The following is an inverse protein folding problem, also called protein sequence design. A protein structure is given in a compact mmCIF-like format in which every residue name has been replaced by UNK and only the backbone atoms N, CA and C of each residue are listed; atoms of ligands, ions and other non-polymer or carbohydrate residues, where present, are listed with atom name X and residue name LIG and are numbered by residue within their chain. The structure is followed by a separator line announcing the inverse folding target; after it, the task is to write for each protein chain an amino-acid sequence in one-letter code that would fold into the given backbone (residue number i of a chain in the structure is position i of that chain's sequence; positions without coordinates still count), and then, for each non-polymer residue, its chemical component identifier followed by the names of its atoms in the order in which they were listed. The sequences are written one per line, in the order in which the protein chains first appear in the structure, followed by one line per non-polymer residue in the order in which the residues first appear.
data_IF_740981872082
#
_entry.id   IF_740981872082
#
_cell.length_a   1.000
_cell.length_b   1.000
_cell.length_c   1.000
_cell.angle_alpha   90.00
_cell.angle_beta   90.00
_cell.angle_gamma   90.00
#
_symmetry.space_group_name_H-M   'P 1'
#
loop_
_entity.id
_entity.type
_entity.pdbx_description
1 polymer ?
#
# COMPACT_ATOMS: atom_id res chain seq x y z
N UNK A 1 7.05 16.47 4.65
CA UNK A 1 5.68 17.96 4.18
C UNK A 1 4.69 17.46 5.06
N UNK A 2 3.59 18.46 5.30
CA UNK A 2 3.14 18.14 6.56
C UNK A 2 1.64 18.92 5.50
N UNK A 3 0.74 18.28 5.68
CA UNK A 3 -0.67 18.93 4.59
C UNK A 3 -2.09 18.49 5.58
N UNK A 4 -2.79 19.73 5.75
CA UNK A 4 -3.95 19.80 6.28
C UNK A 4 -5.12 19.83 5.59
N UNK A 5 -6.30 19.27 6.20
CA UNK A 5 -7.44 19.67 5.33
C UNK A 5 -7.75 20.04 4.21
N UNK A 6 -8.19 20.02 2.96
CA UNK A 6 -8.48 20.69 2.00
C UNK A 6 -6.82 21.46 1.14
N UNK A 7 -5.64 20.72 1.50
CA UNK A 7 -4.65 21.38 0.93
C UNK A 7 -4.13 20.63 -0.38
N UNK A 8 -3.56 21.00 -1.31
CA UNK A 8 -2.51 19.91 -2.16
C UNK A 8 -1.39 20.24 -1.73
N UNK A 9 -0.40 19.65 -1.27
CA UNK A 9 1.05 19.83 -1.34
C UNK A 9 2.18 19.30 -2.62
N UNK A 10 2.77 19.67 -3.61
CA UNK A 10 3.33 18.97 -4.00
C UNK A 10 5.34 19.01 -3.97
N UNK A 11 5.65 18.12 -3.35
CA UNK A 11 7.00 17.69 -3.37
C UNK A 11 7.72 16.83 -4.93
N UNK A 12 9.43 17.51 -4.68
CA UNK A 12 9.98 17.59 -6.24
C UNK A 12 10.92 16.84 -5.43
N UNK A 13 11.42 15.51 -5.94
CA UNK A 13 12.80 15.15 -5.64
C UNK A 13 13.77 15.06 -6.44
N UNK A 14 15.29 15.60 -6.95
CA UNK A 14 16.36 15.00 -7.41
C UNK A 14 17.56 14.93 -6.89
N UNK A 15 18.43 14.02 -7.47
CA UNK A 15 19.85 13.55 -7.39
C UNK A 15 19.15 12.66 -5.68
N UNK A 16 18.42 11.96 -5.63
CA UNK A 16 18.03 10.72 -4.87
C UNK A 16 18.20 9.42 -5.02
N UNK A 17 18.24 8.11 -4.20
CA UNK A 17 17.57 6.82 -4.49
C UNK A 17 16.43 6.61 -3.41
N UNK A 18 15.22 5.93 -3.93
CA UNK A 18 13.80 6.34 -3.34
C UNK A 18 13.46 4.61 -3.82
N UNK A 19 12.64 4.35 -2.25
CA UNK A 19 11.77 2.90 -2.59
C UNK A 19 10.47 2.89 -1.93
N UNK A 20 10.10 4.23 -1.59
CA UNK A 20 9.02 4.75 -0.80
C UNK A 20 8.61 5.90 -0.64
N UNK A 21 7.77 5.86 0.11
CA UNK A 21 7.11 7.10 1.30
C UNK A 21 6.59 6.43 2.30
N UNK A 22 7.14 6.97 3.43
CA UNK A 22 6.31 7.57 4.52
C UNK A 22 5.61 8.09 4.89
N UNK A 23 4.22 7.79 5.10
CA UNK A 23 2.94 8.10 5.32
C UNK A 23 2.77 8.35 7.03
N UNK A 24 2.49 9.19 7.96
CA UNK A 24 2.24 9.52 9.17
C UNK A 24 1.12 10.41 9.40
N UNK A 25 -0.19 9.80 9.77
CA UNK A 25 -1.38 10.43 10.27
C UNK A 25 -1.13 11.06 11.74
N UNK A 26 -1.28 12.15 11.89
CA UNK A 26 -1.07 12.51 13.12
C UNK A 26 -2.98 12.62 13.80
N UNK A 27 -3.46 12.18 14.47
CA UNK A 27 -4.80 12.25 14.74
C UNK A 27 -5.21 13.00 16.00
N UNK A 28 -6.04 14.00 16.40
CA UNK A 28 -6.84 14.05 17.92
C UNK A 28 -8.18 14.19 17.33
N UNK A 29 -8.68 13.40 18.79
CA UNK A 29 -10.22 13.33 19.25
C UNK A 29 -10.87 14.64 18.72
N UNK A 30 -12.35 14.70 18.46
CA UNK A 30 -12.73 15.85 17.97
C UNK A 30 -13.64 16.37 20.04
N UNK A 31 -13.66 14.96 20.86
CA UNK A 31 -14.53 15.52 21.84
C UNK A 31 -13.22 14.87 22.77
N UNK A 32 -13.45 15.53 24.21
CA UNK A 32 -12.53 14.86 25.15
C UNK A 32 -13.22 13.55 25.80
N UNK A 33 -11.89 13.01 26.34
CA UNK A 33 -12.89 11.50 26.79
C UNK A 33 -13.38 10.36 26.13
N UNK A 34 -13.02 10.40 24.52
CA UNK A 34 -13.64 9.50 23.65
C UNK A 34 -12.20 9.57 22.67
N UNK A 35 -12.10 8.06 22.47
CA UNK A 35 -11.13 7.48 21.54
C UNK A 35 -11.18 7.49 20.25
N UNK A 36 -10.26 7.74 19.33
CA UNK A 36 -10.75 7.45 18.17
C UNK A 36 -11.00 6.25 17.75
N UNK A 37 -11.89 6.60 16.37
CA UNK A 37 -12.65 5.79 16.21
C UNK A 37 -11.27 4.99 15.03
N UNK A 38 -10.87 3.51 14.80
CA UNK A 38 -10.72 2.70 13.40
C UNK A 38 -10.75 3.34 12.19
N UNK A 39 -9.10 3.24 11.41
CA UNK A 39 -9.40 3.96 10.25
C UNK A 39 -10.58 3.65 9.50
N UNK A 40 -11.34 5.05 8.88
CA UNK A 40 -12.61 4.78 7.63
C UNK A 40 -12.16 4.20 6.56
N UNK A 41 -13.34 3.63 6.08
CA UNK A 41 -13.40 4.17 4.49
C UNK A 41 -14.99 4.46 3.80
N UNK A 42 -14.79 5.84 3.76
CA UNK A 42 -16.38 6.16 3.19
C UNK A 42 -17.48 5.86 3.85
N UNK A 43 -17.36 5.91 5.12
CA UNK A 43 -18.35 5.89 6.06
C UNK A 43 -19.00 7.06 7.35
N UNK A 44 -17.83 8.07 7.06
CA UNK A 44 -17.67 9.76 7.78
C UNK A 44 -17.93 9.72 9.23
N UNK A 45 -17.48 7.94 9.92
CA UNK A 45 -16.70 8.23 11.50
C UNK A 45 -15.37 8.56 11.08
N UNK A 46 -14.81 9.15 11.41
CA UNK A 46 -13.45 9.12 12.04
C UNK A 46 -12.29 9.16 10.64
N UNK A 47 -11.17 8.77 10.84
CA UNK A 47 -9.94 9.03 10.13
C UNK A 47 -10.40 8.43 8.56
N UNK A 48 -10.41 9.44 7.05
CA UNK A 48 -11.14 8.48 6.19
C UNK A 48 -9.84 8.45 4.91
N UNK A 49 -8.73 7.67 5.01
CA UNK A 49 -7.83 7.39 4.27
C UNK A 49 -8.35 7.71 2.47
N UNK A 50 -9.49 6.99 2.17
CA UNK A 50 -9.78 7.24 0.71
C UNK A 50 -10.20 8.57 0.16
N UNK A 51 -10.02 9.40 1.19
CA UNK A 51 -10.23 11.03 0.39
C UNK A 51 -8.89 11.62 1.08
N UNK A 52 -7.68 10.69 0.53
CA UNK A 52 -6.70 10.94 0.29
C UNK A 52 -6.24 10.91 -1.05
N UNK A 53 -5.63 12.00 -1.87
CA UNK A 53 -4.85 11.29 -3.11
C UNK A 53 -3.69 11.71 -2.99
N UNK A 54 -2.78 10.79 -3.54
CA UNK A 54 -1.55 10.27 -4.09
C UNK A 54 -1.07 9.89 -4.81
N UNK A 55 -0.38 10.87 -5.90
CA UNK A 55 0.00 10.75 -7.15
C UNK A 55 1.77 10.86 -6.51
N UNK A 56 2.48 10.03 -7.34
CA UNK A 56 3.95 9.66 -7.58
C UNK A 56 4.30 9.31 -9.28
N UNK A 57 4.80 10.56 -9.96
CA UNK A 57 5.28 10.52 -11.17
C UNK A 57 6.63 10.81 -11.28
N UNK A 58 7.28 10.07 -11.96
CA UNK A 58 8.72 10.34 -12.68
C UNK A 58 8.99 10.31 -14.02
N UNK A 59 9.33 11.64 -13.66
CA UNK A 59 9.74 12.25 -15.30
C UNK A 59 11.14 12.41 -15.61
N UNK A 60 11.17 11.36 -16.61
CA UNK A 60 12.54 11.61 -16.91
C UNK A 60 13.10 11.82 -18.09
N UNK A 61 14.05 12.02 -18.55
CA UNK A 61 14.80 12.24 -20.10
C UNK A 61 14.02 13.68 -20.83
N UNK A 62 12.92 14.28 -20.07
CA UNK A 62 11.73 15.10 -20.75
C UNK A 62 10.43 14.12 -21.28
N UNK A 63 10.73 13.38 -20.83
CA UNK A 63 9.30 12.24 -21.51
C UNK A 63 7.92 12.37 -21.00
N UNK A 64 6.93 12.26 -21.57
CA UNK A 64 5.66 11.76 -21.07
C UNK A 64 6.14 11.30 -19.25
N UNK A 65 5.26 11.36 -18.14
CA UNK A 65 5.74 11.22 -17.17
C UNK A 65 5.22 9.65 -16.76
N UNK A 66 6.45 8.68 -16.00
CA UNK A 66 5.52 7.32 -15.37
C UNK A 66 5.17 7.58 -14.39
N UNK A 67 3.71 7.03 -14.45
CA UNK A 67 2.67 7.01 -13.09
C UNK A 67 3.38 5.52 -12.55
N UNK A 68 4.01 6.21 -11.12
CA UNK A 68 4.36 5.06 -10.01
C UNK A 68 3.25 4.58 -9.20
N UNK A 69 2.46 5.67 -8.88
CA UNK A 69 1.28 5.51 -7.99
C UNK A 69 0.32 6.86 -8.34
N UNK A 70 -1.32 6.23 -8.78
CA UNK A 70 -2.14 7.10 -9.06
C UNK A 70 -3.28 6.84 -8.33
N UNK A 71 -3.72 6.96 -6.91
CA UNK A 71 -4.57 6.28 -6.34
C UNK A 71 -4.85 6.91 -4.86
N UNK A 72 -6.13 6.58 -4.03
CA UNK A 72 -6.53 6.86 -2.76
C UNK A 72 -5.26 6.52 -1.63
N UNK A 73 -5.06 6.55 -1.10
CA UNK A 73 -4.47 6.63 0.06
C UNK A 73 -4.79 5.39 0.71
N UNK A 74 -5.74 4.99 1.42
CA UNK A 74 -7.05 3.81 1.48
C UNK A 74 -6.67 2.43 0.50
N UNK A 75 -6.44 2.75 -0.89
CA UNK A 75 -6.32 1.66 -1.46
C UNK A 75 -4.67 1.40 -1.10
N UNK A 76 -4.02 2.60 -1.34
CA UNK A 76 -2.35 1.92 -1.52
C UNK A 76 -1.92 1.47 0.09
N UNK A 77 -2.40 2.08 1.28
CA UNK A 77 -1.78 1.72 2.38
C UNK A 77 -2.52 0.69 3.17
N UNK A 78 -3.94 0.46 2.11
CA UNK A 78 -4.33 -0.94 2.31
C UNK A 78 -3.49 -2.53 2.19
N UNK A 79 -3.28 -2.38 0.92
CA UNK A 79 -2.32 -3.17 -0.22
C UNK A 79 -0.95 -3.58 0.39
N UNK A 80 -0.01 -2.45 1.10
CA UNK A 80 1.12 -2.45 1.42
C UNK A 80 1.27 -2.72 3.03
N UNK A 81 -0.20 -2.96 3.89
CA UNK A 81 -0.34 -3.62 5.20
C UNK A 81 -0.78 -4.92 5.09
N UNK A 82 -1.09 -5.30 4.10
CA UNK A 82 -1.93 -6.73 3.74
C UNK A 82 -1.80 -7.66 4.99
N UNK A 83 -0.19 -8.02 4.68
CA UNK A 83 0.74 -9.24 5.16
C UNK A 83 1.17 -8.23 6.72
N UNK A 84 1.11 -7.47 6.80
CA UNK A 84 1.87 -6.38 8.01
C UNK A 84 1.64 -5.12 8.55
N UNK A 85 1.61 -4.81 10.17
CA UNK A 85 1.33 -3.43 10.17
C UNK A 85 0.61 -3.36 10.21
N UNK A 86 -0.81 -3.46 9.42
CA UNK A 86 -2.47 -3.52 9.37
C UNK A 86 -2.96 -2.56 10.30
N UNK A 87 -2.73 -3.22 11.79
CA UNK A 87 -3.05 -2.62 13.34
C UNK A 87 -2.38 -1.35 13.19
N UNK A 88 -0.77 -1.33 12.82
CA UNK A 88 -0.71 -0.28 13.04
C UNK A 88 -1.60 1.18 12.35
N UNK A 89 -1.42 0.79 10.74
CA UNK A 89 -2.34 1.79 10.12
C UNK A 89 -3.58 1.80 10.42
N UNK A 90 -4.34 0.76 10.98
CA UNK A 90 -6.00 0.78 11.53
C UNK A 90 -5.79 1.93 12.83
N UNK A 91 -5.35 1.65 13.85
CA UNK A 91 -5.69 1.76 15.42
C UNK A 91 -4.31 2.95 15.38
N UNK A 92 -3.25 3.08 14.96
CA UNK A 92 -2.08 3.80 15.26
C UNK A 92 -1.27 2.83 17.01
N UNK A 93 -0.51 4.51 17.06
CA UNK A 93 -0.10 4.30 18.59
C UNK A 93 -0.70 5.23 19.28
N UNK A 94 -1.18 5.51 20.21
CA UNK A 94 -1.68 6.53 21.46
C UNK A 94 -0.36 7.17 22.12
N UNK A 95 -0.64 8.30 21.41
CA UNK A 95 0.15 9.22 22.33
C UNK A 95 -0.52 9.66 23.75
N UNK A 96 -1.72 10.19 23.88
CA UNK A 96 -2.47 10.27 25.19
C UNK A 96 -3.58 9.26 24.94
N UNK A 97 -3.71 9.17 25.89
CA UNK A 97 -5.05 8.22 26.16
C UNK A 97 -6.27 9.16 26.43
N UNK A 98 -7.61 9.01 26.32
CA UNK A 98 -8.58 9.21 26.60
C UNK A 98 -8.95 9.89 28.15
N UNK A 99 -9.18 10.87 28.54
CA UNK A 99 -9.46 11.07 29.78
C UNK A 99 -10.19 12.44 29.95
N UNK A 100 -11.03 12.59 30.87
CA UNK A 100 -12.14 13.45 31.31
C UNK A 100 -11.72 15.03 31.10
N UNK A 101 -10.42 15.20 31.27
CA UNK A 101 -9.87 16.57 31.21
C UNK A 101 -8.71 16.42 29.68
N UNK A 102 -8.32 15.32 28.90
CA UNK A 102 -7.73 14.65 27.31
C UNK A 102 -8.20 14.72 26.16
N UNK A 103 -8.08 14.89 25.07
CA UNK A 103 -7.80 14.68 23.91
C UNK A 103 -7.23 13.32 23.51
N UNK A 104 -7.61 12.46 23.07
CA UNK A 104 -7.31 10.97 23.06
C UNK A 104 -6.64 11.58 21.38
N UNK A 105 -5.32 11.30 21.49
CA UNK A 105 -4.27 11.46 20.40
C UNK A 105 -3.33 10.36 19.80
N UNK A 106 -3.19 10.29 18.37
CA UNK A 106 -2.63 8.84 18.28
C UNK A 106 -1.89 9.33 16.93
N UNK A 107 -1.17 8.78 16.31
CA UNK A 107 -0.10 8.20 14.78
C UNK A 107 -0.32 6.92 14.49
N UNK A 108 -1.33 7.48 13.47
CA UNK A 108 -0.85 6.03 12.23
C UNK A 108 0.32 6.15 11.19
N UNK A 109 0.84 5.31 11.44
CA UNK A 109 2.12 5.02 10.17
C UNK A 109 1.69 4.20 9.13
N UNK A 110 1.93 4.43 7.70
CA UNK A 110 2.23 3.12 6.78
C UNK A 110 3.35 3.99 6.26
N UNK A 111 4.73 2.65 5.55
CA UNK A 111 5.32 2.76 4.19
C UNK A 111 4.47 2.51 2.97
N UNK A 112 4.63 3.28 2.27
CA UNK A 112 4.08 3.08 1.04
C UNK A 112 5.36 2.13 -0.19
N UNK A 113 5.63 1.31 -0.34
CA UNK A 113 6.92 0.76 -0.88
C UNK A 113 6.23 1.20 -2.57
N UNK A 114 7.47 1.56 -3.16
CA UNK A 114 7.34 1.43 -4.70
C UNK A 114 7.07 0.83 -5.83
N UNK A 115 7.41 -0.60 -5.49
CA UNK A 115 7.72 -1.82 -5.66
C UNK A 115 8.87 -2.07 -6.39
N UNK A 116 9.94 -1.52 -6.13
CA UNK A 116 11.42 -1.36 -6.60
C UNK A 116 11.94 0.07 -6.19
N UNK A 117 13.45 0.10 -6.54
CA UNK A 117 14.30 1.41 -6.19
C UNK A 117 14.19 2.59 -7.39
N UNK A 118 13.86 3.52 -7.45
CA UNK A 118 13.77 4.36 -8.26
C UNK A 118 14.95 5.04 -8.01
N UNK A 119 16.09 5.32 -8.89
CA UNK A 119 17.18 6.89 -8.95
C UNK A 119 16.75 7.86 -10.00
N UNK A 120 16.71 8.99 -9.07
CA UNK A 120 16.64 10.05 -9.53
C UNK A 120 17.42 10.34 -9.62
N UNK A 121 18.50 11.07 -11.29
CA UNK A 121 19.46 11.35 -10.91
C UNK A 121 19.57 12.74 -12.62
N UNK A 122 20.40 13.76 -12.16
CA UNK A 122 20.50 14.70 -13.77
C UNK A 122 19.24 15.34 -13.52
N UNK A 123 18.86 15.31 -14.99
CA UNK A 123 17.56 16.51 -15.13
C UNK A 123 16.16 15.38 -14.69
N UNK A 124 16.32 14.40 -14.31
CA UNK A 124 15.00 13.65 -14.02
C UNK A 124 14.23 13.94 -12.70
N UNK A 125 13.10 14.21 -12.18
CA UNK A 125 12.19 14.70 -11.18
C UNK A 125 11.27 13.98 -10.59
N UNK A 126 11.13 13.26 -9.85
CA UNK A 126 10.36 12.40 -8.77
C UNK A 126 9.42 13.74 -8.04
N UNK A 127 8.42 14.29 -8.77
CA UNK A 127 7.04 14.50 -7.96
C UNK A 127 6.02 13.70 -7.77
N UNK A 128 6.01 14.04 -6.23
CA UNK A 128 4.99 13.51 -5.46
C UNK A 128 3.99 14.67 -4.93
N UNK A 129 3.00 14.56 -4.74
CA UNK A 129 1.73 15.26 -5.48
C UNK A 129 0.91 14.56 -4.15
N UNK A 130 0.29 15.16 -2.98
CA UNK A 130 -0.67 14.81 -1.91
C UNK A 130 -1.89 15.70 -1.73
N UNK A 131 -2.77 15.37 -1.88
CA UNK A 131 -4.19 16.08 -1.60
C UNK A 131 -4.93 15.59 -0.34
N UNK A 132 -5.79 16.31 0.51
CA UNK A 132 -6.34 15.67 1.28
C UNK A 132 -7.67 16.84 0.99
N UNK A 133 -8.72 15.86 0.96
CA UNK A 133 -9.84 16.38 0.61
C UNK A 133 -10.98 16.85 1.72
N UNK A 134 -11.94 17.72 1.57
CA UNK A 134 -13.11 17.77 2.62
C UNK A 134 -13.57 16.33 2.91
N UNK A 135 -13.57 15.36 4.39
CA UNK A 135 -14.23 14.17 4.58
C UNK A 135 -12.91 13.31 5.04
N UNK A 136 -11.32 14.09 4.75
CA UNK A 136 -10.43 12.36 5.38
C UNK A 136 -10.41 12.74 7.02
N UNK A 137 -11.05 13.61 7.63
CA UNK A 137 -11.29 13.98 8.94
C UNK A 137 -12.79 14.17 9.40
N UNK A 138 -13.35 13.13 9.90
CA UNK A 138 -14.66 13.33 9.78
C UNK A 138 -15.11 13.76 11.63
N UNK A 139 -16.59 13.56 11.56
CA UNK A 139 -16.82 13.85 13.10
C UNK A 139 -16.23 13.15 14.39
N UNK A 140 -14.94 12.05 14.26
CA UNK A 140 -14.63 11.78 15.58
C UNK A 140 -13.17 12.32 16.05
N UNK A 141 -12.82 13.15 14.54
CA UNK A 141 -11.59 13.55 14.71
C UNK A 141 -11.49 15.38 14.02
N UNK A 142 -10.58 16.02 15.40
CA UNK A 142 -10.74 17.41 15.04
C UNK A 142 -9.47 17.44 13.94
N UNK A 143 -10.53 18.30 12.85
CA UNK A 143 -9.27 18.47 11.45
C UNK A 143 -8.27 19.68 11.81
N UNK A 144 -8.81 20.63 12.52
CA UNK A 144 -7.73 21.56 13.34
C UNK A 144 -6.55 20.98 13.80
N UNK A 145 -6.63 20.17 14.14
CA UNK A 145 -5.69 19.46 15.24
C UNK A 145 -5.01 18.38 14.53
N UNK A 146 -5.26 17.92 13.40
CA UNK A 146 -5.07 16.74 12.90
C UNK A 146 -4.25 17.10 11.30
N UNK A 147 -3.46 16.10 11.33
CA UNK A 147 -2.56 16.35 9.91
C UNK A 147 -1.84 14.87 9.01
N UNK A 148 -1.34 15.06 8.13
CA UNK A 148 -0.88 13.96 7.55
C UNK A 148 0.56 14.69 7.40
N UNK A 149 1.60 14.09 7.41
CA UNK A 149 3.01 13.91 7.39
C UNK A 149 3.14 12.62 6.12
N UNK A 150 3.87 13.42 5.38
CA UNK A 150 4.78 12.60 3.90
C UNK A 150 6.00 12.60 3.99
N UNK A 151 6.95 12.10 3.96
CA UNK A 151 8.17 11.85 3.83
C UNK A 151 8.50 10.94 2.67
N UNK A 152 9.99 10.73 1.86
CA UNK A 152 10.53 10.04 0.90
C UNK A 152 11.45 9.19 1.90
N UNK A 153 11.45 7.63 1.24
CA UNK A 153 12.34 7.22 2.07
C UNK A 153 13.42 6.56 1.15
N UNK A 154 14.96 7.33 1.33
CA UNK A 154 15.67 6.90 0.84
C UNK A 154 16.22 5.32 0.83
N UNK A 155 17.34 5.20 -0.24
CA UNK A 155 17.10 3.86 -0.22
C UNK A 155 18.64 3.45 -1.16
N UNK A 156 19.11 2.46 -0.58
CA UNK A 156 20.72 2.05 -1.02
C UNK A 156 20.61 0.79 -1.96
N UNK A 157 19.97 1.37 -3.24
CA UNK A 157 19.13 -0.61 -3.71
C UNK A 157 20.20 0.23 -5.49
N UNK A 158 19.57 -0.82 -5.90
CA UNK A 158 19.85 -0.36 -7.91
C UNK A 158 18.55 -0.35 -8.61
N UNK A 159 18.13 0.49 -9.15
CA UNK A 159 17.29 0.63 -10.46
C UNK A 159 17.14 -0.43 -11.62
N UNK A 160 15.91 -1.60 -11.72
CA UNK A 160 15.88 -2.12 -12.34
C UNK A 160 14.94 -2.39 -13.51
N UNK A 161 14.39 -1.35 -12.82
CA UNK A 161 12.86 -1.20 -13.55
C UNK A 161 12.17 -0.02 -12.96
N UNK A 162 10.90 0.27 -13.56
CA UNK A 162 10.48 1.49 -13.14
C UNK A 162 8.84 0.94 -12.76
N UNK A 163 8.85 0.59 -10.83
CA UNK A 163 7.86 0.43 -10.83
C UNK A 163 6.15 0.74 -11.01
N UNK A 164 5.43 0.64 -11.41
CA UNK A 164 3.38 0.63 -10.79
C UNK A 164 3.08 0.14 -10.49
N UNK A 165 1.73 1.27 -9.59
CA UNK A 165 0.54 0.18 -8.68
C UNK A 165 -0.67 0.82 -9.60
N UNK A 166 -1.52 -0.40 -9.89
CA UNK A 166 -2.40 -0.01 -10.45
C UNK A 166 -3.86 -0.83 -9.54
N UNK A 167 -4.67 -0.29 -9.84
CA UNK A 167 -5.96 -0.52 -8.86
C UNK A 167 -7.19 -0.15 -9.93
N UNK A 168 -8.43 -1.88 -10.00
CA UNK A 168 -9.31 -1.41 -10.33
C UNK A 168 -10.55 -1.79 -9.29
N UNK A 169 -11.31 -0.79 -10.02
CA UNK A 169 -12.33 -0.86 -8.64
C UNK A 169 -13.62 -1.55 -9.35
N UNK A 170 -13.95 -3.04 -8.37
CA UNK A 170 -15.07 -3.23 -8.81
C UNK A 170 -16.49 -3.03 -8.44
N UNK A 171 -17.42 -3.25 -9.67
CA UNK A 171 -18.29 -2.39 -9.54
C UNK A 171 -19.95 -2.81 -8.75
N UNK A 172 -20.72 -2.57 -8.15
CA UNK A 172 -21.41 -3.06 -7.51
C UNK A 172 -22.74 -3.93 -8.19
N UNK A 173 -22.96 -5.08 -7.47
CA UNK A 173 -23.81 -6.04 -7.40
C UNK A 173 -22.99 -6.95 -8.86
N UNK A 174 -21.99 -6.99 -9.00
CA UNK A 174 -20.98 -8.06 -9.82
C UNK A 174 -21.24 -9.19 -8.74
N UNK A 175 -21.10 -10.61 -9.99
CA UNK A 175 -21.35 -11.82 -9.51
C UNK A 175 -19.87 -12.96 -9.64
N UNK A 176 -19.47 -12.02 -11.33
CA UNK A 176 -18.43 -12.69 -11.36
C UNK A 176 -17.59 -11.44 -12.55
N UNK A 177 -16.17 -11.09 -12.40
CA UNK A 177 -15.66 -10.33 -12.94
C UNK A 177 -14.34 -11.15 -13.11
N UNK A 178 -13.32 -10.12 -14.65
CA UNK A 178 -12.31 -10.84 -14.69
C UNK A 178 -11.63 -9.64 -15.35
N UNK A 179 -10.16 -9.48 -14.36
CA UNK A 179 -9.35 -8.36 -14.82
C UNK A 179 -8.26 -9.26 -15.74
N UNK A 180 -7.50 -8.44 -16.90
CA UNK A 180 -6.98 -8.93 -17.65
C UNK A 180 -5.31 -7.84 -16.87
N UNK A 181 -4.36 -8.59 -16.18
CA UNK A 181 -3.36 -8.00 -15.13
C UNK A 181 -1.90 -7.77 -16.41
N UNK A 182 -2.00 -8.43 -16.95
CA UNK A 182 -0.95 -8.30 -18.26
C UNK A 182 0.37 -8.50 -17.85
N UNK A 183 1.82 -8.08 -18.42
CA UNK A 183 3.04 -8.46 -17.91
C UNK A 183 4.29 -8.05 -16.67
N UNK A 184 4.65 -8.72 -16.23
CA UNK A 184 5.15 -8.02 -15.21
C UNK A 184 4.67 -8.12 -13.78
N UNK A 185 4.01 -8.91 -14.00
CA UNK A 185 3.10 -9.02 -12.58
C UNK A 185 3.86 -8.99 -11.56
N UNK A 186 4.20 -8.59 -10.25
CA UNK A 186 5.13 -8.83 -8.94
C UNK A 186 4.33 -8.93 -7.75
N UNK A 187 2.79 -8.41 -7.66
CA UNK A 187 2.10 -8.74 -6.66
C UNK A 187 0.68 -8.16 -6.82
N UNK A 188 -0.46 -9.30 -6.26
CA UNK A 188 -1.40 -8.98 -6.90
C UNK A 188 -2.17 -9.12 -5.60
N UNK A 189 -3.24 -8.66 -5.23
CA UNK A 189 -4.37 -8.78 -3.99
C UNK A 189 -5.66 -9.02 -5.08
N UNK A 190 -6.67 -8.92 -4.02
CA UNK A 190 -7.97 -9.02 -3.72
C UNK A 190 -8.06 -7.86 -2.72
N UNK A 191 -9.03 -6.98 -2.73
CA UNK A 191 -9.38 -6.21 -1.60
C UNK A 191 -10.32 -5.62 -1.37
N UNK A 192 -10.47 -5.67 -0.32
CA UNK A 192 -12.39 -5.50 0.00
C UNK A 192 -12.11 -4.23 1.90
N UNK A 193 -12.92 -3.83 1.43
CA UNK A 193 -13.43 -2.39 2.78
C UNK A 193 -13.99 -2.51 3.75
N UNK A 194 -15.27 -4.09 3.70
CA UNK A 194 -15.33 -4.54 4.35
C UNK A 194 -15.19 -4.88 5.81
N UNK A 195 -16.16 -4.34 6.72
CA UNK A 195 -15.17 -5.00 8.52
C UNK A 195 -16.14 -6.34 8.96
N UNK A 196 -17.53 -6.00 8.65
CA UNK A 196 -18.27 -7.35 8.52
C UNK A 196 -17.21 -8.89 8.43
N UNK A 197 -17.27 -9.91 9.09
CA UNK A 197 -16.52 -10.71 8.46
C UNK A 197 -17.88 -11.95 8.06
N UNK A 198 -19.14 -11.48 8.69
CA UNK A 198 -20.47 -12.37 7.90
C UNK A 198 -20.79 -11.80 6.53
N UNK A 199 -20.22 -10.88 5.94
CA UNK A 199 -20.82 -10.82 4.73
C UNK A 199 -19.19 -10.65 3.83
N UNK A 200 -19.40 -11.91 3.54
CA UNK A 200 -17.70 -12.75 2.57
C UNK A 200 -18.37 -12.11 1.28
N UNK A 201 -17.18 -11.74 0.47
CA UNK A 201 -17.05 -10.73 -0.76
C UNK A 201 -17.00 -11.66 -2.13
N UNK A 202 -15.75 -12.34 -1.54
CA UNK A 202 -15.17 -13.48 -2.92
C UNK A 202 -15.14 -14.72 -2.82
N UNK A 203 -15.75 -15.28 -3.27
CA UNK A 203 -16.27 -16.66 -3.26
C UNK A 203 -14.98 -17.51 -3.72
N UNK A 204 -14.69 -17.18 -5.12
CA UNK A 204 -13.62 -18.17 -5.71
C UNK A 204 -12.86 -17.22 -6.45
N UNK A 205 -11.45 -17.40 -6.87
CA UNK A 205 -10.53 -16.87 -7.43
C UNK A 205 -9.92 -18.04 -8.37
N UNK A 206 -9.44 -17.11 -9.70
CA UNK A 206 -8.43 -18.59 -10.62
C UNK A 206 -7.52 -17.18 -10.93
N UNK A 207 -5.94 -17.67 -10.42
CA UNK A 207 -5.16 -16.72 -11.40
C UNK A 207 -4.79 -17.72 -12.10
N UNK A 208 -4.20 -17.20 -13.55
CA UNK A 208 -3.74 -17.72 -15.11
C UNK A 208 -2.96 -16.53 -15.27
N UNK A 209 -1.38 -17.33 -16.04
CA UNK A 209 -0.29 -16.88 -16.39
C UNK A 209 0.40 -17.74 -17.13
N UNK A 210 1.65 -16.85 -17.54
CA UNK A 210 2.36 -17.91 -18.58
C UNK A 210 3.23 -18.93 -17.24
N UNK A 211 3.56 -18.85 -15.68
CA UNK A 211 3.95 -19.77 -15.27
C UNK A 211 3.28 -20.16 -14.15
N UNK A 212 1.97 -19.80 -13.76
CA UNK A 212 1.62 -20.19 -12.84
C UNK A 212 -0.22 -20.18 -13.37
N UNK A 213 -0.88 -21.18 -13.10
CA UNK A 213 -2.18 -21.36 -13.59
C UNK A 213 -2.42 -22.14 -11.58
N UNK A 214 -3.88 -21.60 -10.97
CA UNK A 214 -4.51 -21.49 -9.77
C UNK A 214 -6.00 -21.55 -10.00
N UNK A 215 -6.87 -22.28 -8.99
CA UNK A 215 -8.19 -21.64 -8.89
C UNK A 215 -8.32 -22.47 -7.48
N UNK A 216 -8.52 -21.38 -6.48
CA UNK A 216 -8.92 -21.09 -4.68
C UNK A 216 -10.51 -20.99 -4.63
N UNK A 217 -11.09 -21.60 -4.14
CA UNK A 217 -12.22 -21.17 -3.30
C UNK A 217 -12.21 -20.46 -2.07
N UNK A 218 -12.93 -19.59 -1.65
CA UNK A 218 -12.82 -18.76 -0.19
C UNK A 218 -11.87 -19.52 0.71
N UNK A 219 -12.10 -20.67 0.91
CA UNK A 219 -11.28 -21.31 2.33
C UNK A 219 -10.01 -21.20 2.03
N UNK A 220 -10.00 -21.94 0.50
CA UNK A 220 -8.10 -21.94 -0.05
C UNK A 220 -7.65 -20.60 -0.18
N UNK A 221 -8.29 -19.49 -0.66
CA UNK A 221 -7.81 -18.02 -0.94
C UNK A 221 -7.26 -17.74 0.97
N UNK A 222 -8.04 -18.21 2.05
CA UNK A 222 -8.13 -17.57 2.96
C UNK A 222 -6.51 -18.57 3.39
N UNK A 223 -6.60 -19.32 3.36
CA UNK A 223 -5.11 -20.29 3.98
C UNK A 223 -3.90 -20.18 2.78
N UNK A 224 -4.22 -19.84 1.24
CA UNK A 224 -3.09 -19.26 0.35
C UNK A 224 -2.37 -17.45 1.25
N UNK A 225 -3.64 -16.95 1.67
CA UNK A 225 -3.21 -15.71 2.21
C UNK A 225 -2.53 -15.87 3.30
N UNK A 226 -3.24 -16.39 4.43
CA UNK A 226 -2.11 -17.01 5.77
C UNK A 226 -0.46 -17.52 5.16
N UNK A 227 -0.38 -18.56 4.24
CA UNK A 227 0.49 -18.69 3.51
C UNK A 227 1.87 -17.52 3.61
N UNK A 228 1.11 -16.78 2.91
CA UNK A 228 2.45 -15.50 3.08
C UNK A 228 2.65 -14.63 3.87
N UNK A 229 1.72 -15.02 5.21
CA UNK A 229 2.29 -14.62 6.56
C UNK A 229 3.51 -14.65 6.99
N UNK A 230 4.93 -14.05 7.12
CA UNK A 230 6.04 -14.40 7.09
C UNK A 230 6.12 -15.01 8.33
N UNK A 231 6.50 -16.74 8.35
CA UNK A 231 6.43 -17.54 9.32
C UNK A 231 7.40 -16.85 10.38
N UNK A 232 7.95 -15.88 10.82
CA UNK A 232 9.44 -15.44 11.83
C UNK A 232 8.54 -14.03 12.30
N UNK A 233 7.69 -13.65 12.24
CA UNK A 233 6.85 -13.17 13.89
C UNK A 233 7.30 -13.46 14.57
N UNK A 234 7.79 -13.13 15.78
CA UNK A 234 8.02 -13.36 17.06
C UNK A 234 6.47 -13.19 17.27
N UNK A 235 5.24 -12.81 17.28
CA UNK A 235 3.99 -13.19 17.37
C UNK A 235 3.78 -14.43 16.96
N UNK A 236 4.24 -16.04 16.87
CA UNK A 236 3.72 -17.23 17.11
C UNK A 236 3.51 -16.98 18.81
N UNK A 237 4.22 -16.35 19.45
CA UNK A 237 4.14 -17.00 21.00
C UNK A 237 2.51 -16.52 21.45
N UNK A 238 2.31 -15.42 20.53
CA UNK A 238 0.50 -15.87 20.54
C UNK A 238 -0.61 -16.79 19.62
N UNK A 239 -0.85 -17.79 20.82
CA UNK A 239 -1.71 -18.71 20.58
C UNK A 239 -2.01 -18.97 19.25
N UNK A 240 -2.92 -19.88 18.05
CA UNK A 240 -3.55 -20.14 17.47
C UNK A 240 -4.58 -19.41 17.59
N UNK A 241 -5.32 -19.07 18.84
CA UNK A 241 -6.22 -18.17 19.61
C UNK A 241 -6.25 -17.04 19.13
N UNK A 242 -4.78 -16.35 19.41
CA UNK A 242 -4.80 -14.75 19.47
C UNK A 242 -4.39 -14.34 17.75
N UNK A 243 -4.01 -15.49 16.99
CA UNK A 243 -3.76 -15.53 15.54
C UNK A 243 -4.82 -15.59 14.66
N UNK A 244 -5.96 -16.36 15.62
CA UNK A 244 -7.64 -15.94 14.92
C UNK A 244 -8.43 -14.79 15.80
N UNK A 245 -7.96 -14.07 17.20
CA UNK A 245 -8.36 -12.49 17.46
C UNK A 245 -7.50 -11.87 16.98
N UNK A 246 -6.39 -11.52 16.34
CA UNK A 246 -6.21 -10.95 14.82
C UNK A 246 -7.19 -11.43 13.59
N UNK A 247 -8.16 -10.76 13.78
CA UNK A 247 -9.02 -11.10 12.83
C UNK A 247 -8.56 -10.23 11.44
N UNK A 248 -8.53 -10.93 10.64
CA UNK A 248 -7.85 -10.43 9.03
C UNK A 248 -9.01 -9.17 9.25
N UNK A 249 -8.59 -7.79 9.47
CA UNK A 249 -8.78 -6.90 9.79
C UNK A 249 -10.25 -6.11 8.89
N UNK A 250 -9.38 -6.68 7.28
CA UNK A 250 -10.50 -6.76 6.72
C UNK A 250 -10.35 -8.39 6.04
N UNK A 251 -12.04 -9.14 6.73
CA UNK A 251 -11.90 -10.51 6.43
C UNK A 251 -11.96 -10.92 4.88
N UNK A 252 -11.93 -10.07 4.00
CA UNK A 252 -12.45 -10.32 2.62
C UNK A 252 -11.36 -9.81 1.84
N UNK A 253 -9.99 -9.17 2.34
CA UNK A 253 -9.08 -9.10 1.48
C UNK A 253 -7.99 -10.39 1.77
N UNK A 254 -7.19 -10.87 0.32
CA UNK A 254 -6.56 -11.50 -0.05
C UNK A 254 -5.02 -11.28 -0.62
N UNK A 255 -4.62 -11.68 -0.34
CA UNK A 255 -3.06 -11.78 -1.53
C UNK A 255 -2.91 -13.21 -2.43
N UNK A 256 -3.20 -12.94 -4.05
CA UNK A 256 -3.45 -13.55 -4.55
C UNK A 256 -1.85 -14.19 -5.20
N UNK A 257 -0.96 -13.06 -5.66
CA UNK A 257 0.02 -13.71 -5.51
C UNK A 257 1.09 -12.31 -4.93
N UNK A 258 2.55 -12.96 -5.16
CA UNK A 258 3.68 -12.12 -4.29
C UNK A 258 5.06 -12.28 -4.66
N UNK A 259 6.27 -11.28 -4.60
CA UNK A 259 7.34 -11.38 -4.74
C UNK A 259 7.87 -12.38 -6.33
N UNK A 260 7.64 -13.01 -7.04
CA UNK A 260 7.97 -13.65 -8.40
C UNK A 260 7.33 -12.93 -9.12
N UNK A 261 8.01 -13.08 -10.24
CA UNK A 261 7.68 -11.93 -11.77
C UNK A 261 6.44 -13.29 -12.07
N UNK A 262 5.16 -12.60 -12.97
CA UNK A 262 4.52 -13.57 -13.96
C UNK A 262 4.45 -12.39 -15.16
N UNK A 263 4.06 -12.87 -16.01
CA UNK A 263 3.81 -12.69 -17.26
C UNK A 263 2.30 -13.15 -17.78
N UNK A 264 1.47 -12.29 -18.67
CA UNK A 264 -0.09 -12.76 -19.22
C UNK A 264 -0.99 -12.84 -18.01
N UNK A 265 -0.65 -12.35 -16.99
CA UNK A 265 -1.12 -12.49 -15.37
C UNK A 265 -3.37 -12.17 -15.52
N UNK A 266 -3.41 -12.66 -15.86
CA UNK A 266 -5.34 -12.72 -15.42
C UNK A 266 -5.56 -13.64 -14.31
N UNK A 267 -6.91 -12.63 -13.91
CA UNK A 267 -7.33 -13.33 -12.79
C UNK A 267 -8.35 -13.13 -12.64
N UNK A 268 -9.95 -13.87 -12.85
CA UNK A 268 -11.04 -14.15 -12.67
C UNK A 268 -11.65 -14.44 -11.34
N UNK A 269 -12.40 -13.83 -10.80
CA UNK A 269 -12.84 -13.98 -9.43
C UNK A 269 -14.29 -14.06 -9.26
N UNK A 270 -15.37 -15.03 -8.46
CA UNK A 270 -16.81 -14.52 -8.37
C UNK A 270 -17.19 -14.27 -6.75
N UNK A 271 -18.21 -13.38 -6.86
CA UNK A 271 -18.62 -12.36 -5.65
C UNK A 271 -19.81 -12.59 -5.43
N UNK A 272 -19.92 -12.44 -3.80
CA UNK A 272 -21.54 -12.44 -3.19
C UNK A 272 -22.18 -11.25 -3.61
N UNK A 273 -22.68 -10.81 -4.55
CA UNK A 273 -23.42 -9.84 -5.27
C UNK A 273 -23.77 -8.51 -4.23
N UNK A 274 -24.71 -9.38 -3.43
CA UNK A 274 -25.66 -8.30 -2.04
C UNK A 274 -24.53 -7.83 -1.45
N UNK A 275 -23.45 -8.27 -1.21
CA UNK A 275 -22.44 -7.63 -0.32
C UNK A 275 -21.12 -6.65 -1.33
N UNK A 276 -21.06 -6.49 -2.70
CA UNK A 276 -19.86 -5.93 -3.71
C UNK A 276 -20.72 -4.69 -3.25
N UNK A 277 -20.27 -3.72 -1.99
CA UNK A 277 -20.65 -2.18 -2.42
C UNK A 277 -19.41 -1.21 -3.42
N UNK A 278 -20.19 -0.07 -3.51
CA UNK A 278 -19.04 0.66 -4.92
C UNK A 278 -18.15 1.09 -3.90
N UNK A 279 -17.34 1.19 -4.88
CA UNK A 279 -15.95 1.89 -4.36
C UNK A 279 -15.12 1.35 -3.05
N UNK A 280 -15.66 0.52 -2.59
CA UNK A 280 -14.98 -0.50 -1.76
C UNK A 280 -14.04 -1.91 -1.74
N UNK A 281 -13.99 -2.02 -3.10
CA UNK A 281 -13.59 -3.85 -3.49
C UNK A 281 -12.87 -3.21 -4.61
N UNK A 282 -11.58 -3.49 -5.05
CA UNK A 282 -10.97 -3.70 -5.41
C UNK A 282 -10.10 -4.97 -6.15
N UNK A 283 -9.01 -4.70 -7.57
CA UNK A 283 -8.33 -6.11 -7.41
C UNK A 283 -6.97 -5.14 -7.71
N UNK A 284 -5.77 -5.05 -6.96
CA UNK A 284 -4.74 -3.98 -6.66
C UNK A 284 -3.67 -4.96 -6.90
N UNK A 285 -2.38 -4.03 -7.65
CA UNK A 285 -1.41 -4.74 -8.31
C UNK A 285 0.06 -3.90 -8.63
N UNK A 286 1.14 -4.40 -8.18
CA UNK A 286 2.26 -3.92 -8.87
C UNK A 286 2.83 -4.67 -9.91
N UNK A 287 3.06 -3.64 -11.27
CA UNK A 287 3.57 -4.41 -12.35
C UNK A 287 5.12 -3.35 -12.31
N UNK A 288 5.46 -3.52 -13.32
CA UNK A 288 6.86 -2.79 -13.76
C UNK A 288 7.26 -2.53 -15.34
N UNK A 289 7.58 -1.19 -15.69
CA UNK A 289 8.12 -1.08 -16.46
C UNK A 289 9.88 -1.15 -16.56
N UNK A 290 10.41 -2.19 -17.97
CA UNK A 290 11.68 -1.79 -18.05
C UNK A 290 12.26 -2.19 -19.54
N UNK A 291 13.79 -1.87 -19.33
CA UNK A 291 14.50 -1.62 -21.10
C UNK A 291 15.80 -1.73 -20.76
N UNK A 292 16.50 -2.48 -22.00
CA UNK A 292 18.09 -2.40 -22.04
C UNK A 292 18.57 -1.20 -21.22
N UNK A 293 18.19 -0.22 -21.45
CA UNK A 293 19.07 0.94 -20.66
C UNK A 293 19.16 1.12 -19.70
N UNK A 294 18.14 0.73 -18.56
CA UNK A 294 17.59 0.91 -17.36
C UNK A 294 18.71 -0.62 -16.78
N UNK A 295 18.74 -1.84 -17.58
CA UNK A 295 19.37 -2.76 -17.34
C UNK A 295 21.00 -2.68 -17.43
N UNK A 296 21.30 -1.78 -18.58
CA UNK A 296 22.39 -1.50 -18.24
C UNK A 296 23.45 -0.36 -17.42
N UNK A 297 22.57 0.53 -17.01
CA UNK A 297 22.83 1.39 -15.53
C UNK A 297 22.74 0.84 -14.46
N UNK A 298 21.75 -0.14 -14.50
CA UNK A 298 21.62 -1.24 -13.17
C UNK A 298 22.81 -1.71 -12.79
N UNK A 299 24.10 -2.77 -14.27
CA UNK A 299 24.44 -3.32 -14.58
C UNK A 299 26.02 -2.07 -14.08
N UNK A 300 26.46 -1.50 -14.51
CA UNK A 300 27.34 -0.45 -14.15
C UNK A 300 27.59 -0.05 -12.91
N UNK A 301 26.09 0.11 -12.15
CA UNK A 301 26.17 -0.03 -10.63
C UNK A 301 26.82 -0.37 -9.80
N UNK A 302 26.00 -1.49 -10.34
CA UNK A 302 26.71 -2.95 -9.43
C UNK A 302 27.92 -3.01 -9.31
N UNK A 303 29.15 -2.88 -10.73
CA UNK A 303 30.15 -2.98 -10.92
C UNK A 303 30.80 -1.81 -10.29
N UNK A 304 30.21 -0.82 -10.02
CA UNK A 304 31.09 0.28 -9.13
C UNK A 304 30.85 0.45 -7.97
N UNK A 305 29.60 -0.60 -7.56
CA UNK A 305 29.40 -0.83 -5.99
C UNK A 305 30.52 -1.79 -5.50
N UNK A 306 30.75 -3.42 -6.33
CA UNK A 306 31.51 -3.96 -6.17
C UNK A 306 33.21 -3.37 -6.12
N UNK A 307 33.70 -2.57 -7.18
CA UNK A 307 34.69 -2.25 -6.97
C UNK A 307 35.17 -1.18 -5.72
N UNK A 308 34.19 -0.45 -5.44
CA UNK A 308 34.43 0.48 -4.46
C UNK A 308 34.71 -0.58 -2.91
N UNK A 309 33.62 -1.56 -2.74
CA UNK A 309 34.04 -2.40 -1.90
C UNK A 309 35.04 -3.04 -1.58
N UNK A 310 35.77 -3.54 -2.63
CA UNK A 310 36.79 -4.44 -2.90
C UNK A 310 37.94 -3.12 -2.64
N UNK A 311 37.94 -1.93 -2.31
CA UNK A 311 38.98 -1.01 -2.95
C UNK A 311 39.51 -0.93 -1.65
N UNK A 312 38.00 -1.09 -0.51
CA UNK A 312 38.45 -0.74 1.24
C UNK A 312 38.59 -1.63 2.10
N UNK A 313 38.28 -3.04 1.33
CA UNK A 313 39.13 -4.11 1.96
C UNK A 313 40.74 -4.17 1.77
N UNK A 314 40.98 -3.77 0.42
CA UNK A 314 42.58 -4.07 0.07
C UNK A 314 44.07 -3.26 1.45
N UNK A 315 43.24 -2.19 2.05
CA UNK A 315 44.20 -1.43 2.81
C UNK A 315 43.61 -1.88 4.29
N UNK A 316 43.21 -3.25 4.49
CA UNK A 316 43.24 -3.42 5.74
C UNK A 316 43.67 -5.14 6.02
N UNK A 317 44.78 -5.05 5.35
CA UNK A 317 46.21 -6.06 5.13
C UNK A 317 47.39 -5.93 5.51
#
# INVERSE_FOLDING_TARGET
MIIRQNETQVHKVKNETLNGLNVMAYLTSSVLNTAIPDTDYGTGVGFDPSMINIQVDLIRDGRVPYNIIGSNLGIVAGFNTILKNGALWRKGVTLVSPAADAYHSCCRNVFIYFGGHIQVSGDDELRITVTLTRGTFNTGVNATNSSLQVETNQSIGVEHWIPQFRSYGIQEGKTEDTVQIGDNCMRLALMSFEKDWKKPIFNSCTLSSDRLDWNANEQELILRHWDNFPYNSADLVNNSYTATQHALYYPNTFVVHDMDEIDKAKVKFTMVAANVEPSRNFVCWYTYETNRTILEKAAITKRKHAAADLAKVQDKI
#
